data_IF_105061440981
#
_entry.id   IF_105061440981
#
_cell.length_a   1.000
_cell.length_b   1.000
_cell.length_c   1.000
_cell.angle_alpha   90.00
_cell.angle_beta   90.00
_cell.angle_gamma   90.00
#
_symmetry.space_group_name_H-M   'P 1'
#
loop_
_entity.id
_entity.type
_entity.pdbx_description
1 polymer ?
#
# COMPACT_ATOMS: atom_id res chain seq x y z
N UNK A 1 -49.33 -15.35 20.94
CA UNK A 1 -48.72 -16.65 20.18
C UNK A 1 -47.75 -16.47 19.09
N UNK A 2 -48.70 -15.23 18.20
CA UNK A 2 -47.48 -15.23 17.03
C UNK A 2 -46.25 -14.25 17.32
N UNK A 3 -46.35 -13.54 18.64
CA UNK A 3 -45.38 -12.80 18.39
C UNK A 3 -44.34 -13.58 19.18
N UNK A 4 -44.34 -14.82 19.75
CA UNK A 4 -42.84 -15.74 20.33
C UNK A 4 -42.30 -16.87 18.88
N UNK A 5 -43.29 -16.66 17.90
CA UNK A 5 -42.68 -17.47 16.82
C UNK A 5 -42.15 -16.55 15.75
N UNK A 6 -41.91 -14.99 15.99
CA UNK A 6 -41.48 -14.10 14.93
C UNK A 6 -39.80 -13.93 15.92
N UNK A 7 -39.68 -14.18 17.17
CA UNK A 7 -38.88 -14.14 18.13
C UNK A 7 -38.07 -15.34 17.78
N UNK A 8 -37.91 -16.11 17.99
CA UNK A 8 -37.75 -17.39 17.44
C UNK A 8 -37.21 -17.70 16.37
N UNK A 9 -38.41 -17.27 15.15
CA UNK A 9 -37.10 -17.32 13.70
C UNK A 9 -36.34 -16.03 13.50
N UNK A 10 -36.19 -15.11 14.16
CA UNK A 10 -35.03 -14.02 14.28
C UNK A 10 -33.87 -14.54 15.14
N UNK A 11 -34.18 -15.20 16.20
CA UNK A 11 -32.48 -15.92 16.74
C UNK A 11 -32.10 -16.76 15.86
N UNK A 12 -32.83 -18.01 15.30
CA UNK A 12 -32.82 -18.85 14.20
C UNK A 12 -31.49 -18.47 13.30
N UNK A 13 -31.82 -17.19 12.42
CA UNK A 13 -31.42 -16.30 11.08
C UNK A 13 -30.41 -16.01 12.01
N UNK A 14 -30.24 -15.29 13.28
CA UNK A 14 -29.36 -14.64 13.43
C UNK A 14 -27.79 -15.14 13.81
N UNK A 15 -27.94 -16.37 14.43
CA UNK A 15 -27.76 -17.73 14.87
C UNK A 15 -26.68 -18.44 13.71
N UNK A 16 -27.77 -18.19 12.38
CA UNK A 16 -27.18 -19.20 11.35
C UNK A 16 -26.14 -17.99 10.28
N UNK A 17 -26.29 -17.13 10.54
CA UNK A 17 -25.64 -15.78 9.99
C UNK A 17 -23.94 -15.88 10.81
N UNK A 18 -23.86 -16.30 11.76
CA UNK A 18 -22.88 -16.10 12.87
C UNK A 18 -22.09 -17.84 12.15
N UNK A 19 -22.71 -18.63 12.13
CA UNK A 19 -22.35 -20.33 11.87
C UNK A 19 -21.91 -20.31 10.50
N UNK A 20 -21.76 -19.40 9.34
CA UNK A 20 -21.14 -19.29 8.35
C UNK A 20 -19.57 -19.54 8.71
N UNK A 21 -18.86 -20.32 8.38
CA UNK A 21 -17.67 -20.51 7.95
C UNK A 21 -16.85 -20.72 7.06
N UNK A 22 -16.27 -19.16 7.99
CA UNK A 22 -15.15 -18.34 7.14
C UNK A 22 -14.37 -18.81 6.17
N UNK A 23 -15.07 -19.24 5.23
CA UNK A 23 -13.85 -19.89 4.04
C UNK A 23 -12.41 -19.13 3.82
N UNK A 24 -11.27 -19.28 4.55
CA UNK A 24 -10.16 -18.89 4.15
C UNK A 24 -9.70 -19.76 2.94
N UNK A 25 -8.94 -18.57 2.19
CA UNK A 25 -8.18 -19.19 0.89
C UNK A 25 -6.95 -19.88 1.41
N UNK A 26 -7.24 -21.53 0.99
CA UNK A 26 -6.26 -22.43 1.47
C UNK A 26 -5.23 -22.32 0.00
N UNK A 27 -3.64 -22.88 0.83
CA UNK A 27 -2.07 -23.25 -0.21
C UNK A 27 -2.86 -24.17 -1.40
N UNK A 28 -2.29 -23.66 -2.24
CA UNK A 28 -2.31 -24.51 -3.72
C UNK A 28 -3.59 -24.63 -4.40
N UNK A 29 -4.03 -22.91 -4.04
CA UNK A 29 -5.13 -22.86 -4.59
C UNK A 29 -4.93 -21.31 -5.47
N UNK A 30 -5.46 -21.67 -6.69
CA UNK A 30 -5.43 -20.01 -7.74
C UNK A 30 -5.70 -19.07 -7.26
N UNK A 31 -6.46 -18.88 -5.96
CA UNK A 31 -6.57 -17.61 -5.33
C UNK A 31 -5.59 -17.17 -4.85
N UNK A 32 -4.94 -18.44 -3.55
CA UNK A 32 -3.88 -18.21 -2.91
C UNK A 32 -2.45 -17.17 -3.59
N UNK A 33 -2.45 -18.06 -4.85
CA UNK A 33 -1.29 -17.58 -5.79
C UNK A 33 -1.26 -16.17 -6.31
N UNK A 34 -2.62 -15.95 -6.22
CA UNK A 34 -3.08 -14.73 -6.94
C UNK A 34 -2.82 -13.48 -5.92
N UNK A 35 -3.82 -13.83 -4.63
CA UNK A 35 -3.52 -12.82 -3.58
C UNK A 35 -2.30 -12.64 -2.92
N UNK A 36 -1.14 -13.88 -2.93
CA UNK A 36 -0.29 -13.38 -2.71
C UNK A 36 0.86 -12.93 -3.51
N UNK A 37 1.19 -13.19 -4.86
CA UNK A 37 1.62 -12.28 -5.99
C UNK A 37 1.50 -10.69 -6.18
N UNK A 38 -0.02 -10.48 -6.12
CA UNK A 38 -0.49 -9.42 -5.84
C UNK A 38 0.32 -8.37 -5.12
N UNK A 39 -0.15 -9.05 -3.72
CA UNK A 39 0.20 -8.35 -2.82
C UNK A 39 2.28 -8.28 -2.19
N UNK A 40 2.57 -9.21 -3.08
CA UNK A 40 4.36 -9.32 -3.23
C UNK A 40 4.51 -7.73 -4.55
N UNK A 41 3.85 -7.81 -5.43
CA UNK A 41 3.96 -6.82 -6.07
C UNK A 41 3.45 -6.02 -6.00
N UNK A 42 2.37 -5.39 -5.18
CA UNK A 42 2.20 -3.97 -4.41
C UNK A 42 2.65 -3.45 -3.57
N UNK A 43 3.60 -4.54 -2.59
CA UNK A 43 4.50 -4.27 -1.58
C UNK A 43 5.78 -3.97 -2.69
N UNK A 44 6.16 -4.11 -3.94
CA UNK A 44 7.44 -4.12 -3.95
C UNK A 44 7.56 -2.45 -4.89
N UNK A 45 6.15 -2.28 -5.73
CA UNK A 45 5.78 -1.07 -6.37
C UNK A 45 5.32 0.08 -5.52
N UNK A 46 5.23 -0.06 -4.17
CA UNK A 46 5.01 0.87 -3.09
C UNK A 46 6.73 1.07 -2.58
N UNK A 47 7.67 0.41 -2.37
CA UNK A 47 8.86 0.63 -1.83
C UNK A 47 9.39 1.28 -2.68
N UNK A 48 9.55 0.79 -4.25
CA UNK A 48 10.04 1.16 -5.30
C UNK A 48 9.98 2.51 -6.02
N UNK A 49 8.70 2.94 -5.70
CA UNK A 49 8.05 3.94 -5.99
C UNK A 49 8.52 5.27 -4.57
N UNK A 50 8.33 4.77 -3.40
CA UNK A 50 8.83 5.73 -2.53
C UNK A 50 10.15 6.05 -2.31
N UNK A 51 11.35 4.93 -3.12
CA UNK A 51 12.96 5.13 -2.78
C UNK A 51 13.46 5.47 -4.00
N UNK A 52 12.66 5.69 -5.35
CA UNK A 52 13.40 5.73 -6.42
C UNK A 52 13.97 7.14 -6.47
N UNK A 53 13.40 8.12 -5.90
CA UNK A 53 14.21 9.98 -5.83
C UNK A 53 15.68 9.53 -4.77
N UNK A 54 15.76 7.97 -4.10
CA UNK A 54 17.29 8.77 -3.55
C UNK A 54 18.55 8.78 -4.59
N UNK A 55 18.42 8.17 -5.45
CA UNK A 55 20.09 8.76 -6.35
C UNK A 55 19.57 9.65 -7.39
N UNK A 56 18.39 10.34 -6.96
CA UNK A 56 18.11 11.45 -8.00
C UNK A 56 17.98 13.00 -7.04
N UNK A 57 18.41 12.59 -5.88
CA UNK A 57 18.74 13.45 -4.94
C UNK A 57 19.97 14.80 -5.08
N UNK A 58 20.91 14.43 -5.69
CA UNK A 58 21.92 15.46 -5.88
C UNK A 58 21.55 15.95 -7.38
N UNK A 59 21.10 15.56 -8.10
CA UNK A 59 20.53 15.68 -9.48
C UNK A 59 18.96 17.04 -9.25
N UNK A 60 18.59 16.43 -8.23
CA UNK A 60 17.51 17.59 -8.13
C UNK A 60 17.86 18.60 -7.28
N UNK A 61 19.00 18.84 -6.48
CA UNK A 61 19.97 20.03 -5.17
C UNK A 61 20.33 20.66 -6.97
N UNK A 62 21.07 19.83 -7.96
CA UNK A 62 21.52 21.02 -9.17
C UNK A 62 20.38 21.76 -10.18
N UNK A 63 19.41 20.85 -10.36
CA UNK A 63 18.33 21.20 -10.98
C UNK A 63 17.57 22.48 -10.34
N UNK A 64 17.15 22.49 -9.23
CA UNK A 64 16.41 23.46 -8.58
C UNK A 64 17.30 24.23 -7.66
N UNK A 65 18.41 24.67 -7.89
CA UNK A 65 19.28 25.36 -6.98
C UNK A 65 19.22 25.29 -5.34
N UNK A 66 18.81 24.19 -5.27
CA UNK A 66 18.48 23.72 -3.78
C UNK A 66 19.88 23.19 -2.90
N UNK A 67 19.98 23.02 -1.68
CA UNK A 67 20.89 22.74 -0.66
C UNK A 67 21.28 21.02 -0.86
N UNK A 68 21.88 20.49 -0.56
CA UNK A 68 21.38 18.98 -0.48
C UNK A 68 20.53 18.45 0.91
N UNK A 69 21.03 18.93 1.85
CA UNK A 69 20.01 19.03 2.67
C UNK A 69 18.63 19.37 2.40
N UNK A 70 18.02 20.22 1.76
CA UNK A 70 16.95 20.60 1.25
C UNK A 70 16.49 19.42 0.32
N UNK A 71 17.24 18.96 -0.72
CA UNK A 71 16.63 18.12 -1.73
C UNK A 71 16.35 16.68 -1.06
N UNK A 72 16.78 16.36 0.33
CA UNK A 72 16.61 15.03 1.24
C UNK A 72 14.89 15.17 1.49
N UNK A 73 14.49 16.86 1.68
CA UNK A 73 13.40 17.01 2.25
C UNK A 73 12.31 16.16 1.41
N UNK A 74 12.67 15.74 0.21
CA UNK A 74 11.73 15.50 -0.99
C UNK A 74 11.33 13.66 -0.58
N UNK A 75 12.36 13.20 -0.03
CA UNK A 75 12.23 11.70 0.63
C UNK A 75 11.51 12.37 1.96
N UNK A 76 12.06 12.85 2.61
CA UNK A 76 11.40 13.00 4.29
C UNK A 76 9.98 13.37 4.13
N UNK A 77 9.41 13.98 3.44
CA UNK A 77 7.57 14.56 3.22
C UNK A 77 6.59 13.42 2.91
N UNK A 78 7.59 12.46 2.03
CA UNK A 78 7.14 11.06 1.48
C UNK A 78 6.68 10.65 2.30
N UNK A 79 7.96 10.09 3.25
CA UNK A 79 8.14 9.05 4.44
C UNK A 79 7.08 10.03 5.67
N UNK A 80 6.94 10.73 5.68
CA UNK A 80 6.11 11.36 6.66
C UNK A 80 4.30 11.75 6.51
N UNK A 81 4.55 11.83 5.12
CA UNK A 81 2.23 11.51 4.51
C UNK A 81 2.71 10.29 4.51
N UNK A 82 3.35 9.12 3.98
CA UNK A 82 2.99 8.02 4.58
C UNK A 82 2.46 7.71 5.91
N UNK A 83 3.83 7.75 7.09
CA UNK A 83 3.07 7.42 8.16
C UNK A 83 2.05 8.42 8.92
N UNK A 84 1.30 9.88 8.13
CA UNK A 84 0.52 10.12 8.93
C UNK A 84 -0.69 9.75 8.14
N UNK A 85 -0.56 9.28 7.03
CA UNK A 85 -1.63 8.27 6.22
C UNK A 85 -2.01 7.08 6.76
N UNK A 86 -1.22 6.20 7.26
CA UNK A 86 -1.25 4.96 8.28
C UNK A 86 -2.62 5.13 9.48
N UNK A 87 -2.55 6.32 9.93
CA UNK A 87 -3.81 6.48 10.65
C UNK A 87 -4.56 6.90 10.89
N UNK A 88 -5.11 7.18 9.26
CA UNK A 88 -6.38 7.03 8.95
C UNK A 88 -6.67 6.30 7.71
N UNK A 89 -5.58 5.52 7.02
CA UNK A 89 -5.90 4.23 6.30
C UNK A 89 -6.75 3.43 6.42
N UNK A 90 -6.15 2.68 7.79
CA UNK A 90 -6.85 1.62 8.50
C UNK A 90 -8.41 1.51 8.47
N UNK A 91 -8.57 2.42 9.34
CA UNK A 91 -10.18 2.73 9.64
C UNK A 91 -11.28 2.97 8.29
N UNK A 92 -10.69 3.65 7.36
CA UNK A 92 -11.04 3.69 5.99
C UNK A 92 -11.03 2.74 5.36
N UNK A 93 -10.16 1.90 4.81
CA UNK A 93 -10.31 0.88 4.86
C UNK A 93 -11.31 -0.21 5.12
N UNK A 94 -11.37 -0.04 6.25
CA UNK A 94 -12.55 -1.10 7.12
C UNK A 94 -14.21 -0.48 6.48
N UNK A 95 -13.91 0.76 6.19
CA UNK A 95 -15.61 1.17 5.93
C UNK A 95 -15.47 0.71 4.29
N UNK A 96 -14.59 1.08 3.36
CA UNK A 96 -14.99 1.38 2.29
C UNK A 96 -14.72 -0.44 1.58
N UNK A 97 -13.52 -1.14 1.98
CA UNK A 97 -13.40 -1.86 2.12
C UNK A 97 -11.79 -2.17 1.84
N UNK A 98 -11.02 -3.23 1.58
CA UNK A 98 -9.51 -3.25 1.39
C UNK A 98 -8.60 -3.60 0.14
N UNK A 99 -9.70 -4.29 -0.50
CA UNK A 99 -9.34 -4.08 -1.97
C UNK A 99 -9.36 -2.56 -2.60
N UNK A 100 -10.44 -1.93 -2.94
CA UNK A 100 -10.56 -0.29 -3.42
C UNK A 100 -9.67 0.34 -2.96
N UNK A 101 -9.52 -0.01 -1.64
CA UNK A 101 -8.37 1.16 -1.20
C UNK A 101 -6.81 0.90 -1.91
N UNK A 102 -6.33 -0.30 -1.39
CA UNK A 102 -5.17 -0.78 -1.95
C UNK A 102 -5.06 -0.45 -3.42
N UNK A 103 -6.76 -0.79 -4.50
CA UNK A 103 -5.98 -0.53 -5.87
C UNK A 103 -5.98 1.09 -6.23
N UNK A 104 -6.54 2.27 -5.06
CA UNK A 104 -7.09 3.68 -5.56
C UNK A 104 -5.76 4.25 -5.39
N UNK A 105 -4.85 3.43 -4.05
CA UNK A 105 -3.82 3.95 -3.30
C UNK A 105 -2.44 3.63 -4.40
N UNK A 106 -2.24 2.84 -5.37
CA UNK A 106 -1.73 2.74 -5.96
C UNK A 106 -1.99 3.46 -7.14
N UNK A 107 -2.80 3.40 -7.57
CA UNK A 107 -3.34 4.61 -9.00
C UNK A 107 -2.91 5.60 -9.00
N UNK A 108 -3.39 6.15 -7.77
CA UNK A 108 -2.91 7.72 -7.09
C UNK A 108 -1.98 8.37 -6.96
N UNK A 109 -1.02 7.06 -6.30
CA UNK A 109 0.64 7.00 -6.37
C UNK A 109 1.35 7.26 -7.60
N UNK A 110 0.90 6.48 -8.62
CA UNK A 110 1.27 6.34 -9.93
C UNK A 110 0.92 7.22 -11.00
N UNK A 111 -0.11 7.85 -10.55
CA UNK A 111 -0.64 9.53 -11.53
C UNK A 111 0.19 10.45 -10.75
N UNK A 112 0.56 10.54 -9.66
CA UNK A 112 1.34 11.46 -8.67
C UNK A 112 2.64 11.51 -9.06
N UNK A 113 3.49 10.23 -9.51
CA UNK A 113 4.60 9.81 -9.64
C UNK A 113 4.79 10.72 -11.04
N UNK A 114 3.73 10.20 -11.92
CA UNK A 114 3.72 11.13 -13.73
C UNK A 114 3.86 12.21 -13.28
N UNK A 115 2.74 12.88 -12.37
CA UNK A 115 2.88 14.46 -12.74
C UNK A 115 3.87 14.97 -12.04
N UNK A 116 4.81 14.48 -10.89
CA UNK A 116 5.90 14.86 -10.62
C UNK A 116 6.92 15.02 -11.88
N UNK A 117 7.04 13.89 -12.92
CA UNK A 117 8.19 14.49 -14.04
C UNK A 117 7.40 15.38 -14.59
N UNK A 118 6.45 16.08 -14.64
CA UNK A 118 6.45 17.71 -15.21
C UNK A 118 5.73 18.81 -14.60
N UNK A 119 6.86 18.92 -13.28
CA UNK A 119 6.64 20.14 -12.00
C UNK A 119 7.99 20.50 -12.80
N UNK A 120 7.97 21.90 -12.54
CA UNK A 120 9.02 22.89 -13.03
C UNK A 120 9.25 23.59 -11.52
N UNK A 121 8.98 23.36 -10.88
CA UNK A 121 9.40 24.12 -9.29
C UNK A 121 9.39 23.27 -8.23
N UNK A 122 10.18 23.36 -7.50
CA UNK A 122 10.38 22.73 -6.41
C UNK A 122 9.73 22.79 -5.38
N UNK A 123 8.42 23.41 -5.26
CA UNK A 123 7.48 23.13 -4.49
C UNK A 123 6.34 22.14 -4.48
N UNK A 124 6.29 22.17 -5.89
CA UNK A 124 5.54 21.28 -6.90
C UNK A 124 6.02 20.01 -6.38
N UNK A 125 7.40 19.42 -6.45
CA UNK A 125 7.96 18.31 -6.54
C UNK A 125 7.03 18.01 -5.04
N UNK A 126 8.07 19.02 -3.96
CA UNK A 126 7.04 18.63 -2.54
C UNK A 126 6.08 18.25 -2.36
N UNK A 127 5.07 18.57 -2.97
CA UNK A 127 3.48 18.56 -2.75
C UNK A 127 3.48 17.00 -3.26
N UNK A 128 4.01 16.56 -4.79
CA UNK A 128 3.59 15.71 -5.49
C UNK A 128 3.82 14.66 -4.51
N UNK A 129 5.27 14.18 -4.05
CA UNK A 129 6.03 13.81 -2.95
C UNK A 129 5.23 13.86 -1.75
N UNK A 130 4.53 14.68 -0.88
CA UNK A 130 3.59 13.91 -0.12
C UNK A 130 2.70 13.68 -0.62
N UNK A 131 1.97 13.39 -1.32
CA UNK A 131 0.60 13.06 -2.30
C UNK A 131 0.82 11.74 -2.48
N UNK A 132 2.23 11.58 -2.95
CA UNK A 132 2.72 9.91 -3.44
C UNK A 132 2.96 9.30 -1.71
N UNK A 133 3.46 9.76 -0.99
CA UNK A 133 3.63 9.51 0.46
C UNK A 133 2.37 8.59 1.14
N UNK A 134 1.29 9.96 1.36
CA UNK A 134 -0.23 9.56 1.46
C UNK A 134 -0.54 8.66 0.65
N UNK A 135 -0.54 8.67 -0.56
CA UNK A 135 -1.57 7.46 -1.22
C UNK A 135 -0.87 6.04 -0.98
N UNK A 136 0.42 5.74 -1.02
CA UNK A 136 1.19 4.81 -0.75
C UNK A 136 1.14 4.00 1.16
N UNK A 137 0.21 5.11 1.55
CA UNK A 137 -0.15 4.51 3.24
C UNK A 137 -1.62 3.26 2.76
N UNK A 138 -2.20 3.68 1.88
CA UNK A 138 -3.25 2.81 1.41
C UNK A 138 -2.85 1.13 1.19
N UNK A 139 -2.07 0.57 0.64
CA UNK A 139 -1.13 -0.17 0.71
C UNK A 139 -0.72 -0.89 1.89
N UNK A 140 -0.01 0.07 2.42
CA UNK A 140 1.33 -0.26 3.49
C UNK A 140 -0.12 -0.86 5.00
N UNK A 141 -0.60 0.37 5.05
CA UNK A 141 -1.92 -0.11 6.26
C UNK A 141 -2.82 -1.39 6.46
N UNK A 142 -3.04 -1.35 4.67
CA UNK A 142 -4.17 -2.59 4.58
C UNK A 142 -3.66 -4.19 4.14
N UNK A 143 -2.59 -3.92 3.81
CA UNK A 143 -1.64 -5.06 2.53
C UNK A 143 -1.74 -6.09 3.99
N UNK A 144 -1.36 -6.66 5.46
CA UNK A 144 -0.92 -7.52 6.14
C UNK A 144 -2.36 -7.35 7.02
N UNK A 145 -2.90 -6.72 6.88
CA UNK A 145 -4.66 -6.77 7.56
C UNK A 145 -5.73 -7.66 6.78
N UNK A 146 -5.37 -7.19 5.01
CA UNK A 146 -6.24 -8.11 4.32
C UNK A 146 -5.37 -9.40 4.12
N UNK A 147 -4.24 -9.82 4.60
CA UNK A 147 -3.58 -11.36 4.27
C UNK A 147 -4.02 -12.12 4.95
N UNK A 148 -4.64 -11.27 6.54
CA UNK A 148 -4.40 -12.16 7.80
C UNK A 148 -6.17 -12.43 7.57
N UNK A 149 -6.68 -11.78 6.74
CA UNK A 149 -8.22 -11.78 6.86
C UNK A 149 -8.88 -12.89 5.65
N UNK A 150 -7.80 -13.13 4.59
CA UNK A 150 -8.17 -14.15 3.60
C UNK A 150 -7.55 -15.54 3.60
N UNK A 151 -6.43 -15.28 4.01
CA UNK A 151 -5.89 -16.11 3.73
C UNK A 151 -5.76 -17.20 5.09
N UNK A 152 -5.72 -18.58 5.27
CA UNK A 152 -5.88 -19.94 6.02
C UNK A 152 -4.85 -19.66 7.49
N UNK A 153 -4.71 -19.20 8.62
CA UNK A 153 -4.15 -18.86 9.34
C UNK A 153 -2.81 -19.66 9.50
N UNK A 154 -2.41 -20.65 8.94
CA UNK A 154 -1.30 -21.87 8.82
C UNK A 154 -1.04 -21.10 8.19
N UNK A 155 -0.83 -20.30 6.91
CA UNK A 155 0.17 -20.18 5.79
C UNK A 155 -0.12 -18.10 5.38
N UNK A 156 -0.80 -17.59 6.58
CA UNK A 156 -0.82 -16.26 6.94
C UNK A 156 0.67 -15.45 7.10
N UNK A 157 1.97 -16.39 8.20
CA UNK A 157 3.22 -15.73 8.19
C UNK A 157 4.18 -16.15 6.63
N UNK A 158 3.49 -17.26 6.26
CA UNK A 158 4.38 -16.92 4.38
C UNK A 158 4.22 -16.20 3.80
N UNK A 159 2.72 -15.87 3.59
CA UNK A 159 2.18 -14.60 2.61
C UNK A 159 2.79 -13.21 3.18
N UNK A 160 2.83 -12.92 4.55
CA UNK A 160 3.33 -12.03 4.84
C UNK A 160 4.71 -11.74 5.08
N UNK A 161 5.72 -12.49 5.07
CA UNK A 161 6.99 -13.04 4.52
C UNK A 161 7.27 -12.51 3.06
N UNK A 162 6.64 -12.93 2.74
CA UNK A 162 6.12 -12.64 0.69
C UNK A 162 6.32 -11.03 0.61
N UNK A 163 5.07 -10.92 1.06
CA UNK A 163 4.99 -9.03 1.06
C UNK A 163 6.04 -8.18 1.40
N UNK A 164 6.62 -8.74 2.53
CA UNK A 164 7.77 -7.95 3.37
C UNK A 164 9.11 -7.97 2.47
N UNK A 165 8.98 -9.29 1.67
CA UNK A 165 10.23 -9.63 0.82
C UNK A 165 10.01 -8.59 -0.47
N UNK A 166 8.36 -8.61 -1.27
CA UNK A 166 8.80 -7.71 -1.93
C UNK A 166 8.82 -6.23 -1.68
N UNK A 167 8.39 -5.95 -0.44
CA UNK A 167 9.25 -4.37 0.32
C UNK A 167 10.22 -4.29 0.42
N UNK A 168 11.09 -4.90 0.23
CA UNK A 168 12.73 -5.17 0.29
C UNK A 168 13.24 -4.93 -0.85
N UNK A 169 13.17 -5.71 -1.77
CA UNK A 169 13.17 -5.85 -3.01
C UNK A 169 12.38 -4.71 -3.86
N UNK A 170 11.41 -4.27 -3.87
CA UNK A 170 11.08 -2.71 -4.21
C UNK A 170 11.87 -1.74 -3.95
N UNK A 171 12.48 -1.58 -2.45
CA UNK A 171 13.01 -0.37 -2.43
C UNK A 171 14.53 -0.31 -2.49
N UNK A 172 14.98 -1.83 -2.84
CA UNK A 172 16.23 -1.94 -3.64
C UNK A 172 16.66 -1.50 -5.03
N UNK A 173 14.99 -2.47 -5.81
CA UNK A 173 15.67 -2.32 -7.17
C UNK A 173 14.96 -0.87 -7.80
N UNK A 174 14.42 0.09 -6.71
CA UNK A 174 13.96 1.39 -7.34
C UNK A 174 14.39 2.05 -7.49
N UNK A 175 15.77 1.98 -5.74
CA UNK A 175 17.17 2.63 -5.77
C UNK A 175 18.58 2.28 -7.28
N UNK A 176 18.21 1.25 -7.20
CA UNK A 176 19.23 0.52 -8.54
C UNK A 176 18.43 1.07 -9.40
N UNK A 177 17.48 0.47 -10.02
CA UNK A 177 16.86 0.96 -12.08
C UNK A 177 17.38 2.64 -11.79
N UNK A 178 16.70 3.45 -10.72
CA UNK A 178 17.17 5.19 -11.05
C UNK A 178 18.29 5.57 -10.77
N UNK A 179 19.10 4.42 -10.30
CA UNK A 179 20.61 5.24 -10.26
C UNK A 179 21.23 4.85 -11.31
N UNK A 180 20.86 3.67 -12.46
CA UNK A 180 21.49 3.33 -13.44
C UNK A 180 21.32 4.19 -14.60
N UNK A 181 19.62 4.99 -14.47
CA UNK A 181 19.62 5.59 -15.37
C UNK A 181 19.81 6.79 -15.20
N UNK A 182 20.71 7.56 -14.05
CA UNK A 182 21.40 8.59 -13.85
C UNK A 182 22.95 8.89 -14.84
N UNK A 183 23.55 7.47 -15.30
CA UNK A 183 24.87 7.25 -15.38
C UNK A 183 25.23 7.45 -16.73
N UNK A 184 23.78 7.29 -17.30
CA UNK A 184 24.00 7.39 -19.08
C UNK A 184 23.54 9.33 -19.15
#
# INVERSE_FOLDING_TARGET
LTTILDDATASDIDEQRHSQPVQFIKRGTAPFMRVTLALFSAGLATFALLYCVQPILPVLSQEFGVSPASSSVSLSISTAMLAIGLLFTGPLSDAIGRKPVMVTALLLASCCTLLSTMMTSWHGILIMRALIGLSLSGVAAVGMTYLSEEIHPSFVAFSMGLYISGNSIGGMSGRLLSGVMMVD
#
